data_IF_133196435477
#
_entry.id   IF_133196435477
#
_cell.length_a   1.000
_cell.length_b   1.000
_cell.length_c   1.000
_cell.angle_alpha   90.00
_cell.angle_beta   90.00
_cell.angle_gamma   90.00
#
_symmetry.space_group_name_H-M   'P 1'
#
loop_
_entity.id
_entity.type
_entity.pdbx_description
1 polymer ?
#
# COMPACT_ATOMS: atom_id res chain seq x y z
N UNK A 1 -9.28 3.31 1.45
CA UNK A 1 -7.46 2.83 1.50
C UNK A 1 -7.48 1.01 1.75
N UNK A 2 -7.72 0.29 0.41
CA UNK A 2 -7.38 -1.01 0.41
C UNK A 2 -6.39 -1.13 -0.63
N UNK A 3 -5.59 -1.98 -0.70
CA UNK A 3 -4.67 -1.91 -1.69
C UNK A 3 -3.85 -3.51 -1.77
N UNK A 4 -3.97 -3.83 -2.96
CA UNK A 4 -3.28 -5.19 -3.31
C UNK A 4 -1.84 -5.26 -2.56
N UNK A 5 -1.19 -5.84 -1.79
CA UNK A 5 -0.05 -6.06 -1.50
C UNK A 5 1.16 -6.93 -2.53
N UNK A 6 2.56 -6.83 -2.51
CA UNK A 6 2.68 -7.47 -3.17
C UNK A 6 3.22 -8.72 -2.67
N UNK A 7 3.03 -8.89 -1.01
CA UNK A 7 2.56 -10.20 -0.36
C UNK A 7 1.49 -10.96 -0.44
N UNK A 8 0.57 -10.64 -2.10
CA UNK A 8 -0.58 -11.25 -1.78
C UNK A 8 -1.92 -11.11 -0.85
N UNK A 9 -1.46 -10.50 0.12
CA UNK A 9 -2.70 -9.62 1.17
C UNK A 9 -2.86 -8.37 0.54
N UNK A 10 -4.28 -8.48 1.21
CA UNK A 10 -5.10 -7.05 0.78
C UNK A 10 -4.54 -5.85 2.06
N UNK A 11 -3.91 -4.46 1.89
CA UNK A 11 -3.39 -4.10 3.37
C UNK A 11 -4.65 -2.94 2.82
N UNK A 12 -4.23 -2.42 4.85
CA UNK A 12 -5.29 -1.32 5.03
C UNK A 12 -4.41 -0.55 5.86
N UNK A 13 -5.22 0.70 5.77
CA UNK A 13 -4.59 1.82 7.08
C UNK A 13 -5.95 1.93 7.99
N UNK A 14 -6.16 2.02 9.01
CA UNK A 14 -6.87 2.35 10.03
C UNK A 14 -6.86 3.21 10.95
N UNK A 15 -7.81 4.56 10.99
CA UNK A 15 -7.72 5.98 12.03
C UNK A 15 -8.51 5.30 13.17
N UNK A 16 -8.73 6.04 14.32
CA UNK A 16 -8.94 5.97 15.91
C UNK A 16 -10.58 5.60 15.66
N UNK A 17 -10.54 4.26 15.65
CA UNK A 17 -12.16 2.87 15.05
C UNK A 17 -11.43 2.12 16.64
N UNK A 18 -12.48 1.44 17.13
CA UNK A 18 -12.26 0.67 18.23
C UNK A 18 -12.66 -0.64 17.51
N UNK A 19 -11.73 -1.53 16.55
CA UNK A 19 -12.23 -2.03 15.86
C UNK A 19 -12.09 -3.89 16.99
N UNK A 20 -13.57 -4.11 16.50
CA UNK A 20 -13.21 -6.01 17.01
C UNK A 20 -13.88 -6.70 15.43
N UNK A 21 -12.61 -7.38 14.79
CA UNK A 21 -13.28 -8.20 13.36
C UNK A 21 -13.72 -9.05 14.30
N UNK A 22 -14.95 -10.08 13.28
CA UNK A 22 -14.96 -10.73 13.05
C UNK A 22 -14.58 -12.07 11.92
N UNK A 23 -14.33 -13.08 12.09
CA UNK A 23 -14.14 -13.78 10.69
C UNK A 23 -14.77 -15.15 11.28
N UNK A 24 -15.66 -15.83 10.80
CA UNK A 24 -16.36 -17.15 10.73
C UNK A 24 -16.58 -17.31 11.95
N UNK A 25 -17.19 -15.94 12.44
CA UNK A 25 -17.70 -16.18 13.98
C UNK A 25 -16.43 -15.94 15.19
N UNK A 26 -15.53 -15.75 14.77
CA UNK A 26 -14.36 -15.96 15.37
C UNK A 26 -13.94 -14.76 15.69
N UNK A 27 -13.85 -14.14 16.83
CA UNK A 27 -13.53 -12.81 17.70
C UNK A 27 -11.73 -12.68 17.13
N UNK A 28 -11.40 -11.84 16.08
CA UNK A 28 -10.12 -11.54 15.40
C UNK A 28 -9.01 -10.68 16.45
N UNK A 29 -8.14 -10.11 16.78
CA UNK A 29 -7.01 -9.21 17.53
C UNK A 29 -8.23 -7.61 17.32
N UNK A 30 -8.70 -7.32 18.42
CA UNK A 30 -8.72 -5.98 18.45
C UNK A 30 -7.74 -4.72 18.42
N UNK A 31 -7.74 -4.10 17.79
CA UNK A 31 -6.74 -2.69 17.17
C UNK A 31 -7.62 -1.46 17.12
N UNK A 32 -7.06 -0.26 17.67
CA UNK A 32 -7.55 0.90 17.46
C UNK A 32 -7.22 1.51 16.15
N UNK A 33 -5.79 1.61 15.63
CA UNK A 33 -5.30 2.09 14.40
C UNK A 33 -3.58 1.74 14.11
N UNK A 34 -3.09 1.93 12.97
CA UNK A 34 -2.17 1.35 11.92
C UNK A 34 -2.71 0.58 10.98
N UNK A 35 -1.50 0.01 10.81
CA UNK A 35 -1.60 -1.24 9.97
C UNK A 35 -2.54 -2.34 9.87
N UNK A 36 -3.05 -2.85 9.45
CA UNK A 36 -3.16 -4.12 9.12
C UNK A 36 -3.65 -4.91 7.63
N UNK A 37 -3.56 -6.21 7.55
CA UNK A 37 -4.00 -6.97 5.71
C UNK A 37 -4.66 -8.03 6.31
N UNK A 38 -5.76 -8.29 4.99
CA UNK A 38 -6.55 -9.53 5.26
C UNK A 38 -6.33 -9.86 3.79
N UNK A 39 -6.56 -11.64 3.82
CA UNK A 39 -6.27 -12.68 2.66
C UNK A 39 -7.66 -12.64 2.43
N UNK A 40 -8.27 -12.91 0.98
CA UNK A 40 -9.66 -13.07 0.53
C UNK A 40 -10.07 -14.02 -0.28
N UNK A 41 -10.96 -15.07 -0.04
CA UNK A 41 -10.65 -15.98 -1.26
C UNK A 41 -12.34 -16.18 -1.96
N UNK A 42 -12.49 -16.96 -2.75
CA UNK A 42 -14.27 -17.15 -3.42
C UNK A 42 -14.42 -18.34 -3.03
N UNK A 43 -15.40 -18.33 -2.25
CA UNK A 43 -16.16 -19.14 -1.63
C UNK A 43 -17.92 -18.87 -1.14
N UNK A 44 -19.04 -20.04 -1.29
CA UNK A 44 -20.36 -19.72 -0.84
C UNK A 44 -20.35 -19.89 0.58
N UNK A 45 -21.38 -19.06 0.79
CA UNK A 45 -22.18 -19.11 2.50
C UNK A 45 -21.76 -21.16 2.77
N UNK A 46 -20.62 -21.00 3.99
CA UNK A 46 -21.07 -22.29 4.78
C UNK A 46 -21.14 -22.13 6.28
N UNK A 47 -21.18 -23.30 7.06
CA UNK A 47 -21.51 -23.18 8.35
C UNK A 47 -20.36 -22.63 9.16
N UNK A 48 -19.24 -22.73 8.54
CA UNK A 48 -18.25 -22.06 9.43
C UNK A 48 -17.81 -20.67 9.51
N UNK A 49 -18.67 -20.11 7.97
CA UNK A 49 -18.36 -18.70 7.44
C UNK A 49 -20.12 -18.06 7.19
N UNK A 50 -21.11 -18.37 7.37
CA UNK A 50 -22.46 -17.66 7.43
C UNK A 50 -22.19 -16.77 7.00
N UNK A 51 -22.91 -16.41 5.67
CA UNK A 51 -23.08 -14.83 5.11
C UNK A 51 -24.45 -15.00 5.06
N UNK A 52 -24.10 -13.10 5.82
CA UNK A 52 -25.60 -12.59 6.23
C UNK A 52 -25.71 -11.26 5.16
N UNK A 53 -27.21 -11.36 4.58
CA UNK A 53 -27.80 -9.84 3.50
C UNK A 53 -27.18 -9.10 4.68
N UNK A 54 -26.93 -7.74 4.50
CA UNK A 54 -27.01 -6.48 4.58
C UNK A 54 -28.37 -5.90 3.87
N UNK A 55 -29.59 -5.22 5.09
CA UNK A 55 -30.90 -4.67 4.61
C UNK A 55 -30.24 -3.31 4.22
N UNK A 56 -30.85 -3.29 2.61
CA UNK A 56 -30.30 -1.51 2.44
C UNK A 56 -30.78 -0.50 2.95
N UNK A 57 -32.31 -0.65 3.88
CA UNK A 57 -32.45 0.58 4.43
C UNK A 57 -32.28 0.76 5.72
N UNK A 58 -31.59 -0.34 6.29
CA UNK A 58 -31.53 -0.09 8.13
C UNK A 58 -29.70 -0.17 8.40
N UNK A 59 -29.11 -0.96 7.30
CA UNK A 59 -27.61 -1.22 7.15
C UNK A 59 -27.49 -2.56 8.91
N UNK A 60 -29.10 -2.99 8.59
CA UNK A 60 -28.83 -4.08 9.44
C UNK A 60 -28.36 -5.48 8.61
N UNK A 61 -27.32 -6.39 10.21
CA UNK A 61 -27.32 -7.52 9.41
C UNK A 61 -28.34 -8.33 9.53
N UNK A 62 -28.96 -9.47 8.57
CA UNK A 62 -29.99 -10.19 8.20
C UNK A 62 -29.36 -11.32 9.42
N UNK A 63 -30.93 -11.75 10.18
CA UNK A 63 -30.99 -12.74 11.63
C UNK A 63 -30.69 -13.73 10.76
N UNK A 64 -30.45 -14.26 9.75
CA UNK A 64 -30.75 -15.56 9.08
C UNK A 64 -29.49 -15.38 7.67
N UNK A 65 -28.42 -16.50 7.62
CA UNK A 65 -27.46 -16.84 7.01
C UNK A 65 -28.24 -16.62 5.55
N UNK A 66 -27.69 -16.00 4.74
CA UNK A 66 -28.22 -16.24 3.07
C UNK A 66 -27.47 -17.43 1.92
N UNK A 67 -28.24 -18.07 1.79
CA UNK A 67 -27.70 -19.38 0.77
C UNK A 67 -27.95 -18.34 -0.80
N UNK A 68 -27.59 -17.16 -1.22
CA UNK A 68 -27.30 -16.45 -2.21
C UNK A 68 -26.15 -15.97 -2.59
N UNK A 69 -24.97 -16.47 -1.54
CA UNK A 69 -23.99 -16.54 -1.83
C UNK A 69 -23.04 -17.54 -2.15
N UNK A 70 -22.68 -17.67 -3.70
CA UNK A 70 -21.91 -18.74 -4.28
C UNK A 70 -20.45 -18.97 -4.57
N UNK A 71 -19.50 -19.12 -4.98
CA UNK A 71 -18.09 -19.48 -5.40
C UNK A 71 -17.74 -17.90 -5.77
N UNK A 72 -18.16 -17.39 -6.50
CA UNK A 72 -18.35 -15.95 -6.74
C UNK A 72 -18.27 -14.67 -5.58
N UNK A 73 -18.72 -15.45 -4.26
CA UNK A 73 -18.50 -14.62 -3.33
C UNK A 73 -17.27 -14.34 -2.50
N UNK A 74 -16.98 -13.11 -2.50
CA UNK A 74 -15.70 -12.43 -1.70
C UNK A 74 -15.43 -12.57 -0.07
N UNK A 75 -15.02 -13.31 0.34
CA UNK A 75 -14.61 -13.83 1.71
C UNK A 75 -13.54 -13.73 2.34
N UNK A 76 -13.20 -12.71 3.87
CA UNK A 76 -12.13 -12.69 4.27
C UNK A 76 -11.78 -14.27 4.29
N UNK A 77 -10.82 -14.42 4.84
CA UNK A 77 -10.39 -16.17 5.02
C UNK A 77 -9.18 -15.92 6.30
N UNK A 78 -8.78 -14.16 6.08
CA UNK A 78 -7.45 -14.48 7.34
C UNK A 78 -7.48 -13.21 7.70
N UNK A 79 -6.74 -12.29 8.89
CA UNK A 79 -6.58 -11.05 9.04
C UNK A 79 -5.47 -11.09 9.92
N UNK A 80 -4.62 -9.81 9.83
CA UNK A 80 -3.85 -9.83 10.26
C UNK A 80 -3.10 -8.32 11.09
N UNK A 81 -3.06 -7.85 12.04
CA UNK A 81 -3.40 -6.26 13.00
C UNK A 81 -1.39 -6.24 12.93
N UNK A 82 -1.11 -5.32 12.12
CA UNK A 82 0.37 -5.59 11.52
C UNK A 82 1.20 -4.90 12.40
N UNK A 83 1.12 -3.92 12.81
CA UNK A 83 1.21 -2.69 14.17
C UNK A 83 0.56 -1.45 14.13
N UNK A 84 0.76 -0.90 15.21
CA UNK A 84 0.11 0.33 15.95
C UNK A 84 0.72 1.36 15.22
N UNK A 85 -0.06 2.97 15.03
CA UNK A 85 0.49 4.07 14.58
C UNK A 85 0.43 5.07 15.80
N UNK A 86 1.26 6.05 16.07
CA UNK A 86 0.41 6.57 17.32
C UNK A 86 -0.18 7.97 17.07
N UNK A 87 -0.79 8.11 15.28
CA UNK A 87 -2.40 8.88 15.28
C UNK A 87 -3.40 8.54 14.28
N UNK A 88 -4.22 8.60 13.98
CA UNK A 88 -5.19 8.54 13.28
C UNK A 88 -4.82 8.53 11.96
N UNK A 89 -4.97 7.91 11.09
CA UNK A 89 -3.66 7.31 9.50
C UNK A 89 -5.01 7.82 8.36
N UNK A 90 -3.97 8.05 7.75
CA UNK A 90 -4.92 8.72 6.22
C UNK A 90 -4.07 8.26 4.87
N UNK A 91 -2.79 7.60 4.91
CA UNK A 91 -2.07 7.26 4.19
C UNK A 91 -1.69 5.99 4.04
N UNK A 92 -1.66 5.40 3.14
CA UNK A 92 -0.52 3.85 2.70
C UNK A 92 0.26 3.75 1.33
N UNK A 93 0.95 3.48 1.39
CA UNK A 93 1.33 3.06 -0.15
C UNK A 93 3.00 1.96 0.40
N UNK A 94 2.97 1.90 -0.82
CA UNK A 94 4.35 0.66 -0.93
C UNK A 94 5.47 1.22 -2.18
N UNK A 95 7.05 0.61 -1.49
CA UNK A 95 7.81 0.65 -2.20
C UNK A 95 7.77 -0.07 -3.30
N UNK A 96 8.62 -0.55 -4.57
CA UNK A 96 9.01 -0.94 -5.64
C UNK A 96 8.88 -2.67 -4.45
N UNK A 97 10.12 -2.48 -3.98
CA UNK A 97 10.11 -3.99 -3.11
C UNK A 97 9.87 -4.69 -1.90
N UNK A 98 8.27 -3.74 -1.72
CA UNK A 98 7.11 -4.08 -1.06
C UNK A 98 6.98 -3.62 0.65
N UNK A 99 8.27 -2.68 1.07
CA UNK A 99 8.23 -1.90 1.79
C UNK A 99 6.99 -1.14 2.14
N UNK A 100 6.47 -1.28 3.30
CA UNK A 100 5.17 -0.31 3.62
C UNK A 100 5.69 0.79 4.30
N UNK A 101 4.96 2.11 3.94
CA UNK A 101 4.60 3.27 4.38
C UNK A 101 3.27 4.00 4.51
N UNK A 102 3.43 4.76 5.63
CA UNK A 102 2.01 5.80 5.74
C UNK A 102 2.24 7.30 5.90
N UNK A 103 1.32 7.47 6.15
CA UNK A 103 0.81 8.95 6.97
C UNK A 103 -0.21 8.85 8.35
N UNK A 104 0.03 9.70 9.01
CA UNK A 104 -0.51 9.80 9.89
C UNK A 104 -0.83 11.33 10.41
N UNK A 105 -2.13 11.50 11.11
CA UNK A 105 -2.17 13.04 11.61
C UNK A 105 -1.51 13.77 12.24
N UNK A 106 -1.44 14.61 13.37
CA UNK A 106 -0.73 15.70 13.91
C UNK A 106 0.65 15.40 14.06
N UNK A 107 1.30 15.81 12.94
CA UNK A 107 2.55 16.06 12.80
C UNK A 107 3.78 14.71 12.85
N UNK A 108 2.82 13.79 12.29
CA UNK A 108 3.62 12.42 11.79
C UNK A 108 3.38 12.46 10.06
N UNK A 109 3.81 12.74 8.87
CA UNK A 109 3.92 12.64 7.70
C UNK A 109 4.54 11.10 6.96
N UNK A 110 4.94 10.89 7.71
CA UNK A 110 6.04 9.42 6.94
C UNK A 110 6.12 8.61 8.63
N UNK A 111 5.59 7.60 8.15
CA UNK A 111 5.61 6.62 9.15
C UNK A 111 6.25 5.07 7.90
N UNK A 112 7.44 4.46 8.44
CA UNK A 112 7.32 3.25 8.10
C UNK A 112 7.35 1.98 8.84
N UNK A 113 7.13 0.61 8.34
CA UNK A 113 6.70 -0.31 9.09
C UNK A 113 7.75 -1.39 8.51
N UNK A 114 8.83 -1.28 9.68
CA UNK A 114 9.72 -2.08 9.75
C UNK A 114 9.53 -3.95 9.86
N UNK A 115 9.49 -4.32 10.99
CA UNK A 115 8.79 -5.53 11.44
C UNK A 115 7.80 -5.86 12.40
N UNK A 116 6.46 -6.62 11.27
CA UNK A 116 5.33 -7.31 11.91
C UNK A 116 5.37 -7.68 13.59
N UNK A 117 4.10 -7.79 14.03
CA UNK A 117 3.83 -7.97 15.23
C UNK A 117 4.25 -9.02 15.86
N UNK A 118 3.69 -10.43 14.86
CA UNK A 118 3.93 -11.72 15.03
C UNK A 118 5.27 -12.72 15.02
N UNK A 119 6.29 -11.23 14.46
CA UNK A 119 8.25 -11.74 14.75
C UNK A 119 8.58 -11.31 16.15
N UNK A 120 7.97 -10.38 17.02
CA UNK A 120 8.15 -9.92 18.35
C UNK A 120 7.50 -11.09 19.42
N UNK A 121 6.49 -11.56 19.15
CA UNK A 121 5.35 -12.78 19.60
C UNK A 121 6.58 -14.14 19.95
N UNK A 122 7.62 -14.30 18.73
CA UNK A 122 8.16 -15.31 18.63
C UNK A 122 9.83 -15.03 19.64
N UNK A 123 9.96 -14.34 20.63
CA UNK A 123 10.91 -13.71 21.16
C UNK A 123 10.77 -13.12 22.42
N UNK A 124 10.83 -14.10 23.44
CA UNK A 124 10.77 -13.80 24.58
C UNK A 124 11.16 -12.52 25.15
N UNK A 125 10.34 -11.45 25.87
CA UNK A 125 10.81 -10.26 26.22
C UNK A 125 10.88 -9.10 25.29
N UNK A 126 10.53 -9.65 24.03
CA UNK A 126 10.14 -8.18 23.20
C UNK A 126 8.86 -7.97 22.65
N UNK A 127 8.80 -6.48 23.56
CA UNK A 127 7.53 -5.58 23.03
C UNK A 127 7.89 -4.87 21.50
N UNK A 128 6.71 -5.16 21.00
CA UNK A 128 6.68 -4.05 19.54
C UNK A 128 6.18 -2.89 19.66
N UNK A 129 6.92 -1.64 19.54
CA UNK A 129 6.74 -0.17 19.93
C UNK A 129 5.71 0.37 18.95
N UNK A 130 5.26 1.44 19.21
CA UNK A 130 3.96 1.94 18.75
C UNK A 130 5.27 3.13 17.43
N UNK A 131 4.59 2.76 16.51
CA UNK A 131 5.33 3.59 14.86
C UNK A 131 5.25 4.90 14.95
N UNK A 132 6.52 5.58 14.93
CA UNK A 132 6.03 7.31 15.01
C UNK A 132 6.73 7.76 14.20
N UNK A 133 6.93 8.44 13.63
CA UNK A 133 7.64 9.30 12.52
C UNK A 133 8.97 9.00 11.98
N UNK A 134 9.10 9.28 10.75
CA UNK A 134 10.63 8.40 9.99
C UNK A 134 11.10 9.89 9.45
N UNK A 135 9.94 11.03 9.63
CA UNK A 135 10.55 12.30 9.22
C UNK A 135 11.48 13.10 10.14
N UNK A 136 12.23 13.60 9.25
CA UNK A 136 13.00 15.09 10.29
C UNK A 136 12.27 16.47 11.06
N UNK A 137 11.37 16.63 10.12
CA UNK A 137 10.43 17.54 10.94
C UNK A 137 9.32 16.98 10.20
N UNK A 138 7.88 18.02 11.10
CA UNK A 138 6.54 17.54 10.90
C UNK A 138 6.32 19.04 9.69
N UNK A 139 7.10 19.93 10.11
CA UNK A 139 6.80 20.79 9.46
C UNK A 139 6.78 20.61 7.62
N UNK A 140 5.76 21.75 7.11
CA UNK A 140 5.99 22.22 5.84
C UNK A 140 6.26 23.68 5.29
N UNK A 141 6.12 23.85 3.85
CA UNK A 141 6.33 24.73 3.36
C UNK A 141 5.09 25.74 2.22
N UNK A 142 4.42 26.03 2.78
CA UNK A 142 3.35 26.46 1.78
C UNK A 142 4.13 27.80 1.30
N UNK A 143 3.02 27.75 0.28
CA UNK A 143 3.70 29.02 -0.57
C UNK A 143 2.60 30.13 -0.29
N UNK A 144 1.72 30.36 0.52
CA UNK A 144 1.19 31.36 1.13
C UNK A 144 0.76 31.22 2.45
N UNK A 145 0.87 32.28 3.65
CA UNK A 145 1.04 32.34 4.56
C UNK A 145 -0.25 32.24 5.93
N UNK A 146 -1.36 32.57 4.77
CA UNK A 146 -2.78 32.29 4.55
C UNK A 146 -3.54 31.09 4.71
N UNK A 147 -3.02 30.30 5.38
CA UNK A 147 -3.84 28.85 5.90
C UNK A 147 -4.20 28.77 7.16
N UNK A 148 -5.40 27.76 7.18
CA UNK A 148 -6.52 27.67 8.29
C UNK A 148 -6.20 26.06 8.90
N UNK A 149 -5.60 26.02 9.94
CA UNK A 149 -5.17 25.15 10.78
C UNK A 149 -5.39 25.33 12.61
N UNK A 150 -5.48 23.88 12.95
CA UNK A 150 -5.98 24.36 14.29
C UNK A 150 -5.29 23.39 15.46
N UNK A 151 -4.37 22.51 15.18
CA UNK A 151 -2.71 21.94 15.42
C UNK A 151 -1.70 22.30 14.61
N UNK A 152 -0.68 21.53 15.19
CA UNK A 152 0.65 21.52 14.23
C UNK A 152 1.08 22.50 12.96
N UNK A 153 0.91 24.29 13.84
CA UNK A 153 0.89 25.48 13.04
C UNK A 153 1.94 25.25 12.32
N UNK A 154 2.15 25.58 11.03
CA UNK A 154 3.63 25.73 10.22
C UNK A 154 3.35 24.49 9.46
N UNK A 155 2.81 22.96 10.18
CA UNK A 155 2.81 21.92 9.25
C UNK A 155 1.87 21.01 9.17
N UNK A 156 2.25 19.58 8.90
CA UNK A 156 1.23 19.06 8.66
C UNK A 156 0.58 18.21 9.98
N UNK A 157 -0.88 18.84 9.91
CA UNK A 157 -2.35 18.64 11.03
C UNK A 157 -2.80 17.51 10.35
N UNK A 158 -2.86 17.21 9.27
CA UNK A 158 -3.68 16.09 8.45
C UNK A 158 -2.77 15.65 7.62
N UNK A 159 -1.53 15.10 7.49
CA UNK A 159 -0.94 14.07 6.51
C UNK A 159 -1.40 12.88 5.91
N UNK A 160 -2.30 13.67 4.55
CA UNK A 160 -2.78 12.26 3.77
C UNK A 160 -2.00 11.24 2.33
N UNK A 161 -2.58 10.70 2.14
CA UNK A 161 -1.82 10.12 0.93
C UNK A 161 -0.05 9.54 1.17
N UNK A 162 0.01 8.57 0.64
CA UNK A 162 1.62 7.78 1.12
C UNK A 162 2.04 7.41 0.01
N UNK A 163 2.02 7.75 -1.45
CA UNK A 163 2.05 6.94 -2.31
C UNK A 163 3.86 7.22 -3.07
N UNK A 164 4.37 6.08 -3.14
CA UNK A 164 5.78 6.12 -3.46
C UNK A 164 5.83 6.71 -4.94
N UNK A 165 6.77 7.54 -6.21
CA UNK A 165 6.96 7.00 -6.82
C UNK A 165 7.56 5.88 -7.73
N UNK A 166 6.61 5.16 -8.22
CA UNK A 166 7.06 3.96 -8.76
C UNK A 166 6.89 3.58 -9.90
N UNK A 167 7.20 4.95 -10.97
CA UNK A 167 7.24 4.33 -12.17
C UNK A 167 8.52 5.09 -12.72
N UNK A 168 8.55 5.07 -14.05
CA UNK A 168 9.99 5.47 -14.82
C UNK A 168 9.91 7.04 -15.85
N UNK A 169 8.33 7.16 -15.76
CA UNK A 169 8.41 8.59 -16.53
C UNK A 169 9.37 10.23 -16.14
N UNK A 170 8.94 9.86 -14.66
CA UNK A 170 10.15 11.61 -13.55
C UNK A 170 11.88 10.83 -13.98
N UNK A 171 12.27 11.89 -13.34
CA UNK A 171 14.12 11.84 -13.37
C UNK A 171 13.96 10.38 -12.30
N UNK A 172 15.22 10.04 -12.96
CA UNK A 172 15.64 8.68 -11.80
C UNK A 172 16.00 9.09 -10.29
N UNK A 173 15.79 10.25 -10.19
CA UNK A 173 15.96 10.70 -8.84
C UNK A 173 14.88 10.66 -7.72
N UNK A 174 13.60 10.52 -8.74
CA UNK A 174 12.15 10.28 -7.91
C UNK A 174 12.09 8.18 -7.78
N UNK A 175 12.49 7.37 -8.68
CA UNK A 175 12.23 6.09 -8.83
C UNK A 175 12.22 5.16 -7.73
N UNK A 176 11.23 5.15 -6.56
CA UNK A 176 11.15 4.11 -5.43
C UNK A 176 12.03 5.15 -4.74
N UNK A 177 11.48 6.60 -4.21
CA UNK A 177 12.43 7.53 -3.51
C UNK A 177 11.75 8.25 -2.56
N UNK A 178 10.70 8.69 -3.93
CA UNK A 178 9.89 10.12 -3.52
C UNK A 178 8.39 9.67 -2.78
N UNK A 179 8.55 9.77 -1.62
CA UNK A 179 6.94 9.74 -0.94
C UNK A 179 6.76 10.99 -1.10
N UNK A 180 5.13 10.71 -1.72
CA UNK A 180 3.96 12.02 -1.81
C UNK A 180 3.04 12.15 -0.68
N UNK A 181 3.28 13.14 0.14
CA UNK A 181 2.26 13.40 1.01
C UNK A 181 1.46 14.26 1.34
N UNK A 182 -0.24 14.70 1.05
CA UNK A 182 -0.99 15.57 0.98
C UNK A 182 -1.13 16.26 2.51
N UNK A 183 -0.62 17.56 2.46
CA UNK A 183 -1.21 18.70 3.25
C UNK A 183 -2.30 19.60 3.14
N UNK A 184 -3.55 19.41 2.94
CA UNK A 184 -4.92 19.74 3.11
C UNK A 184 -4.90 21.05 3.63
N UNK A 185 -4.16 21.06 4.70
CA UNK A 185 -4.41 22.33 5.84
C UNK A 185 -3.46 23.50 4.97
N UNK A 186 -2.30 23.20 4.35
CA UNK A 186 -1.42 24.08 3.27
C UNK A 186 -1.38 23.70 2.24
N UNK A 187 -2.93 23.26 2.08
CA UNK A 187 -2.62 23.64 0.44
C UNK A 187 -1.83 22.70 -0.91
N UNK A 188 -1.13 21.54 0.17
CA UNK A 188 0.20 21.58 -0.51
C UNK A 188 0.05 19.98 -0.92
N UNK A 189 0.81 19.62 -1.61
CA UNK A 189 1.98 17.46 -2.12
C UNK A 189 3.40 17.97 -1.40
N UNK A 190 3.29 17.62 -0.36
CA UNK A 190 5.17 17.59 -0.22
C UNK A 190 5.71 16.60 -0.78
N UNK A 191 7.16 16.78 -0.87
CA UNK A 191 7.86 14.97 -1.54
C UNK A 191 8.71 14.93 -0.46
N UNK A 192 8.75 13.72 0.06
CA UNK A 192 9.58 13.15 1.19
C UNK A 192 10.81 12.48 0.63
N UNK A 193 11.89 12.81 0.33
CA UNK A 193 12.67 12.19 -0.05
C UNK A 193 12.96 10.37 1.06
N UNK A 194 12.87 9.66 0.81
CA UNK A 194 13.16 8.42 1.44
C UNK A 194 14.75 7.66 2.02
N UNK A 195 15.02 7.57 2.71
CA UNK A 195 16.67 7.07 2.64
C UNK A 195 16.89 5.62 3.79
N UNK A 196 17.42 5.01 3.29
CA UNK A 196 17.49 3.52 4.64
C UNK A 196 18.48 4.05 5.42
N UNK A 197 17.96 3.67 6.75
CA UNK A 197 18.34 3.34 8.39
C UNK A 197 18.36 2.61 8.24
N UNK A 198 19.80 1.57 8.47
CA UNK A 198 19.44 0.40 9.05
C UNK A 198 18.17 -0.26 8.54
N UNK A 199 17.71 -1.11 9.54
CA UNK A 199 16.25 -1.91 9.17
C UNK A 199 15.45 -1.27 9.04
N UNK A 200 15.42 0.53 8.75
CA UNK A 200 14.19 1.43 9.02
C UNK A 200 15.09 2.12 7.65
N UNK A 201 13.79 3.27 7.79
CA UNK A 201 14.02 4.29 7.31
C UNK A 201 13.92 5.69 8.00
N UNK A 202 14.54 7.11 7.25
CA UNK A 202 14.42 8.21 7.29
C UNK A 202 13.89 8.84 6.44
N UNK A 203 12.73 9.70 6.46
CA UNK A 203 12.34 10.59 5.92
C UNK A 203 12.50 12.49 5.46
N UNK A 204 12.93 13.29 4.51
CA UNK A 204 13.16 14.38 4.50
C UNK A 204 12.47 15.05 3.59
N UNK A 205 11.56 16.04 3.52
CA UNK A 205 10.49 17.12 3.30
C UNK A 205 11.49 18.05 2.43
N UNK A 206 10.99 17.85 1.14
CA UNK A 206 12.55 18.13 0.44
C UNK A 206 12.10 19.50 -0.49
N UNK A 207 10.92 19.27 -1.38
CA UNK A 207 10.03 20.32 -2.06
C UNK A 207 8.63 19.75 -1.89
N UNK A 208 7.31 20.86 -2.16
CA UNK A 208 6.39 20.73 -2.63
C UNK A 208 6.21 19.79 -4.51
N UNK A 209 5.58 19.09 -4.50
CA UNK A 209 5.31 19.05 -5.71
C UNK A 209 4.29 19.49 -6.38
N UNK A 210 3.08 19.68 -5.44
CA UNK A 210 1.77 20.77 -5.91
C UNK A 210 1.81 21.66 -4.63
N UNK A 211 1.30 23.04 -4.68
CA UNK A 211 1.51 24.15 -4.30
C UNK A 211 0.20 24.91 -4.34
N UNK A 212 -0.59 25.44 -4.14
CA UNK A 212 -1.62 26.35 -4.24
C UNK A 212 -1.96 27.87 -3.21
N UNK A 213 -2.45 28.96 -3.70
CA UNK A 213 -2.42 29.87 -3.36
C UNK A 213 -4.00 29.82 -3.02
N UNK A 214 -4.98 29.38 -3.68
CA UNK A 214 -6.26 29.20 -3.83
C UNK A 214 -6.18 28.72 -2.04
N UNK A 215 -7.57 29.16 -1.64
CA UNK A 215 -7.98 28.76 -0.13
C UNK A 215 -8.76 27.82 -0.51
N UNK A 216 -9.22 27.15 -1.41
CA UNK A 216 -10.61 25.94 -1.83
C UNK A 216 -9.50 24.76 -1.91
N UNK A 217 -8.47 24.53 -2.02
CA UNK A 217 -7.55 23.92 -2.61
C UNK A 217 -6.83 23.14 -1.03
N UNK A 218 -8.10 21.73 -1.14
CA UNK A 218 -7.42 20.88 -0.29
C UNK A 218 -7.01 19.03 -0.48
N UNK A 219 -5.95 19.42 -1.00
CA UNK A 219 -5.38 17.84 -1.60
C UNK A 219 -5.43 16.62 -0.56
N UNK A 220 -5.82 15.56 -0.87
CA UNK A 220 -6.10 14.47 0.06
C UNK A 220 -5.54 13.16 -0.17
N UNK A 221 -5.16 13.51 -1.64
CA UNK A 221 -4.63 11.54 -2.09
C UNK A 221 -3.51 12.19 -3.31
N UNK A 222 -2.64 11.36 -3.26
CA UNK A 222 -1.58 11.49 -4.48
C UNK A 222 -0.94 9.92 -4.77
N UNK A 223 -1.28 9.45 -6.06
CA UNK A 223 -1.08 8.22 -6.65
C UNK A 223 0.03 7.98 -7.89
N UNK A 224 0.34 7.47 -8.35
CA UNK A 224 1.25 6.72 -9.36
C UNK A 224 0.14 6.11 -10.12
N UNK A 225 -0.08 6.63 -11.57
CA UNK A 225 -1.31 5.92 -12.51
C UNK A 225 -0.65 5.06 -12.81
N UNK A 226 -1.51 4.35 -13.74
CA UNK A 226 -1.16 3.69 -15.22
C UNK A 226 -0.15 4.02 -16.25
N UNK A 227 -0.50 5.20 -16.52
CA UNK A 227 0.31 6.12 -16.91
C UNK A 227 1.37 6.29 -16.50
N UNK A 228 1.81 6.22 -15.37
CA UNK A 228 3.15 6.48 -14.78
C UNK A 228 3.57 8.09 -14.14
N UNK A 229 2.44 8.86 -14.70
CA UNK A 229 2.33 10.15 -13.95
C UNK A 229 1.94 10.29 -12.34
N UNK A 230 1.99 11.44 -12.11
CA UNK A 230 1.59 11.37 -10.42
C UNK A 230 0.16 11.93 -10.81
N UNK A 231 -0.84 11.59 -10.39
CA UNK A 231 -2.42 12.05 -9.66
C UNK A 231 -3.09 12.56 -8.66
N UNK A 232 -3.19 13.45 -8.63
CA UNK A 232 -3.91 14.73 -7.48
C UNK A 232 -5.14 14.20 -7.64
N UNK A 233 -5.66 13.71 -6.33
CA UNK A 233 -6.99 14.24 -5.69
C UNK A 233 -7.02 15.21 -4.68
N UNK A 234 -7.53 16.33 -5.12
CA UNK A 234 -7.87 17.61 -4.16
C UNK A 234 -9.34 17.66 -4.20
N UNK A 235 -10.17 17.59 -2.97
CA UNK A 235 -11.35 18.05 -2.42
C UNK A 235 -11.70 18.93 -2.17
N UNK A 236 -11.12 19.78 -2.77
CA UNK A 236 -11.66 21.50 -3.15
C UNK A 236 -12.37 21.94 -2.43
N UNK A 237 -11.96 21.87 -0.91
CA UNK A 237 -12.75 22.01 0.39
C UNK A 237 -12.04 23.78 1.38
N UNK A 238 -12.72 24.53 1.63
CA UNK A 238 -12.10 25.48 2.15
C UNK A 238 -12.14 24.66 4.02
N UNK A 239 -12.56 24.52 4.35
CA UNK A 239 -13.04 23.61 5.87
C UNK A 239 -12.60 22.36 5.55
N UNK A 240 -11.13 22.39 5.74
CA UNK A 240 -11.11 20.41 6.48
C UNK A 240 -11.26 19.99 7.69
N UNK A 241 -10.99 20.63 8.51
CA UNK A 241 -11.15 20.17 9.92
C UNK A 241 -12.25 20.43 10.54
N UNK A 242 -12.75 19.45 11.47
CA UNK A 242 -14.18 19.25 12.08
C UNK A 242 -13.58 19.98 13.68
N UNK A 243 -12.65 19.77 14.23
CA UNK A 243 -12.91 20.54 15.83
C UNK A 243 -11.48 21.31 15.89
N UNK A 244 -11.16 22.19 16.95
CA UNK A 244 -12.13 22.56 17.33
C UNK A 244 -13.53 23.63 16.86
N UNK A 245 -14.40 23.53 17.26
CA UNK A 245 -15.64 24.96 17.10
C UNK A 245 -14.88 26.21 16.94
N UNK A 246 -15.14 26.79 16.34
CA UNK A 246 -14.06 28.42 16.00
C UNK A 246 -14.79 29.23 16.64
N UNK A 247 -14.67 30.21 17.26
CA UNK A 247 -15.78 31.14 17.94
C UNK A 247 -16.76 31.77 16.94
N UNK A 248 -18.00 31.87 17.04
CA UNK A 248 -19.50 32.14 15.97
C UNK A 248 -19.82 30.97 15.17
N UNK A 249 -19.01 29.47 15.51
CA UNK A 249 -19.72 28.72 14.73
C UNK A 249 -20.41 27.82 16.26
N UNK A 250 -21.30 26.44 15.79
CA UNK A 250 -21.48 25.55 16.28
C UNK A 250 -21.04 24.13 16.19
N UNK A 251 -20.80 23.87 17.13
CA UNK A 251 -20.72 21.99 16.87
C UNK A 251 -22.08 21.36 16.03
N UNK A 252 -22.02 20.69 15.31
CA UNK A 252 -22.95 19.89 14.57
C UNK A 252 -22.43 18.16 14.77
N UNK A 253 -23.38 17.50 14.30
CA UNK A 253 -23.20 16.53 14.01
C UNK A 253 -21.76 15.44 13.75
N UNK A 254 -21.77 14.34 14.59
CA UNK A 254 -19.88 13.77 14.79
C UNK A 254 -18.83 15.00 15.08
N UNK A 255 -19.41 15.85 16.18
CA UNK A 255 -18.34 16.98 16.52
C UNK A 255 -17.63 17.38 15.18
N UNK A 256 -18.40 17.78 14.51
CA UNK A 256 -17.84 18.96 13.58
C UNK A 256 -18.54 20.33 13.51
N UNK A 257 -17.80 21.37 13.76
CA UNK A 257 -18.55 22.62 13.32
C UNK A 257 -19.28 22.66 12.24
N UNK A 258 -20.53 23.26 11.92
CA UNK A 258 -21.23 23.58 11.04
C UNK A 258 -20.72 24.45 10.11
N UNK A 259 -20.99 24.78 8.98
CA UNK A 259 -20.39 25.93 7.81
C UNK A 259 -20.80 25.75 6.43
N UNK A 260 -21.10 26.79 6.30
CA UNK A 260 -22.02 26.66 4.48
C UNK A 260 -20.55 26.91 3.41
N UNK A 261 -19.74 26.86 4.35
CA UNK A 261 -18.29 26.90 3.44
C UNK A 261 -17.70 25.54 3.24
N UNK A 262 -18.45 24.45 3.60
CA UNK A 262 -18.22 22.90 3.61
C UNK A 262 -18.65 22.14 2.01
N UNK A 263 -18.04 22.46 0.81
CA UNK A 263 -18.69 21.91 -0.18
C UNK A 263 -18.63 20.33 -0.14
N UNK A 264 -19.57 20.09 -1.14
CA UNK A 264 -19.93 18.58 -1.40
C UNK A 264 -20.66 18.56 -2.68
N UNK A 265 -20.00 18.99 -3.44
CA UNK A 265 -20.64 19.07 -4.90
C UNK A 265 -19.34 19.10 -5.53
N UNK A 266 -17.78 19.47 -5.45
CA UNK A 266 -17.28 19.12 -6.59
C UNK A 266 -15.48 19.17 -5.77
N UNK A 267 -14.63 18.70 -6.45
CA UNK A 267 -13.29 17.92 -6.49
C UNK A 267 -12.90 18.10 -7.64
N UNK A 268 -11.61 18.18 -7.86
CA UNK A 268 -10.36 18.43 -8.72
C UNK A 268 -9.52 17.52 -8.53
N UNK A 269 -9.41 16.95 -9.75
CA UNK A 269 -8.13 15.75 -10.21
C UNK A 269 -7.21 16.27 -11.20
N UNK A 270 -6.08 16.64 -10.61
CA UNK A 270 -5.07 16.63 -11.43
C UNK A 270 -3.97 15.69 -11.72
N UNK A 271 -3.44 15.52 -13.23
CA UNK A 271 -2.53 14.55 -13.42
C UNK A 271 -1.38 15.45 -13.74
N UNK A 272 -0.20 15.29 -12.92
CA UNK A 272 1.11 15.58 -13.64
C UNK A 272 2.44 15.26 -14.29
N UNK A 273 2.41 16.17 -14.94
CA UNK A 273 3.37 15.43 -16.53
C UNK A 273 4.74 16.34 -15.94
N UNK A 274 5.68 14.82 -15.99
CA UNK A 274 7.12 15.82 -15.97
C UNK A 274 7.89 16.55 -17.67
N UNK A 275 7.81 17.61 -17.75
CA UNK A 275 8.30 18.09 -19.01
C UNK A 275 8.85 17.31 -19.72
N UNK A 276 10.23 16.67 -19.16
CA UNK A 276 10.54 16.10 -20.01
C UNK A 276 10.35 14.55 -20.57
N UNK A 277 9.70 13.81 -19.98
CA UNK A 277 8.85 13.03 -20.79
C UNK A 277 7.21 12.96 -21.08
N UNK A 278 6.87 13.93 -21.08
CA UNK A 278 5.81 14.60 -21.93
C UNK A 278 5.80 14.63 -23.20
N UNK A 279 7.06 14.99 -23.74
CA UNK A 279 7.33 15.03 -25.09
C UNK A 279 7.70 13.24 -25.60
N UNK A 280 8.51 12.51 -24.84
CA UNK A 280 8.79 11.18 -24.81
C UNK A 280 8.48 10.14 -24.92
N UNK A 281 7.27 9.84 -23.86
CA UNK A 281 6.60 8.65 -23.99
C UNK A 281 4.74 9.04 -24.05
N UNK A 282 4.27 8.18 -24.87
CA UNK A 282 3.21 8.02 -25.04
C UNK A 282 2.57 7.50 -23.81
N UNK A 283 1.61 7.51 -23.53
CA UNK A 283 1.60 6.69 -21.84
C UNK A 283 0.66 5.47 -22.31
N UNK A 284 1.20 3.93 -22.03
CA UNK A 284 1.17 2.74 -22.47
C UNK A 284 0.20 2.42 -20.97
N UNK A 285 -0.77 2.56 -21.68
CA UNK A 285 -1.88 1.80 -20.82
C UNK A 285 -1.81 0.06 -21.63
N UNK A 286 -2.03 -0.57 -20.84
CA UNK A 286 -1.99 -2.17 -20.86
C UNK A 286 -3.20 -2.74 -20.94
N UNK A 287 -3.97 -3.60 -21.11
CA UNK A 287 -5.47 -3.93 -21.27
C UNK A 287 -4.77 -5.62 -20.77
N UNK A 288 -4.95 -5.81 -19.38
CA UNK A 288 -4.74 -6.61 -18.36
C UNK A 288 -6.01 -7.61 -18.00
N UNK A 289 -7.08 -7.13 -18.21
CA UNK A 289 -8.15 -7.85 -17.92
C UNK A 289 -8.76 -9.31 -18.60
N UNK A 290 -8.41 -8.99 -20.26
CA UNK A 290 -8.72 -10.28 -20.84
C UNK A 290 -7.40 -10.90 -21.41
N UNK A 291 -5.87 -10.20 -20.63
CA UNK A 291 -4.66 -10.71 -21.27
C UNK A 291 -4.97 -12.42 -20.80
N UNK A 292 -3.89 -12.77 -21.80
CA UNK A 292 -3.12 -14.85 -21.70
C UNK A 292 -2.24 -14.50 -20.31
N UNK A 293 -2.12 -15.57 -19.97
CA UNK A 293 -1.74 -15.66 -18.54
C UNK A 293 0.40 -15.26 -19.16
N UNK A 294 0.40 -15.71 -20.32
CA UNK A 294 1.84 -15.50 -20.95
C UNK A 294 1.85 -13.74 -20.97
N UNK A 295 0.97 -13.02 -21.18
CA UNK A 295 0.82 -11.43 -21.55
C UNK A 295 1.06 -10.81 -19.92
N UNK A 296 0.51 -11.70 -18.99
CA UNK A 296 0.11 -11.43 -17.83
C UNK A 296 2.00 -11.27 -17.10
N UNK A 297 2.44 -12.54 -17.16
CA UNK A 297 3.93 -12.80 -17.08
C UNK A 297 4.95 -12.07 -17.79
N UNK A 298 4.57 -11.54 -19.09
CA UNK A 298 5.23 -10.29 -19.72
C UNK A 298 5.47 -8.91 -19.15
N UNK A 299 4.11 -8.57 -18.28
CA UNK A 299 3.99 -7.58 -17.53
C UNK A 299 4.52 -7.26 -16.80
N UNK A 300 4.84 -8.50 -15.55
CA UNK A 300 5.85 -8.27 -14.69
C UNK A 300 6.73 -7.58 -14.37
N UNK A 301 7.41 -7.26 -15.72
CA UNK A 301 8.95 -6.79 -16.81
C UNK A 301 8.74 -5.13 -17.12
N UNK A 302 7.02 -4.85 -16.33
CA UNK A 302 6.74 -3.52 -16.66
C UNK A 302 7.57 -2.59 -15.69
N UNK A 303 8.14 -1.42 -16.17
CA UNK A 303 8.71 -0.37 -16.02
C UNK A 303 7.84 0.97 -14.49
N UNK A 304 6.20 0.42 -14.06
CA UNK A 304 5.18 0.65 -13.49
C UNK A 304 4.75 -0.20 -12.77
N UNK A 305 5.00 0.12 -11.60
CA UNK A 305 4.64 -0.98 -10.16
C UNK A 305 3.48 -1.55 -10.30
N UNK A 306 2.27 -0.24 -10.52
CA UNK A 306 0.45 -0.70 -10.91
C UNK A 306 0.52 -1.81 -11.56
N UNK A 307 1.30 -2.16 -13.27
CA UNK A 307 0.98 -3.05 -14.26
C UNK A 307 1.92 -4.58 -13.48
N UNK A 308 2.88 -4.00 -12.78
CA UNK A 308 3.56 -5.66 -12.23
C UNK A 308 2.47 -6.64 -11.29
N UNK A 309 1.95 -5.14 -10.07
CA UNK A 309 0.69 -5.77 -8.52
C UNK A 309 -0.14 -6.10 -9.83
N UNK A 310 -0.68 -5.37 -10.72
CA UNK A 310 -2.22 -6.13 -11.23
C UNK A 310 -1.85 -7.40 -12.08
N UNK A 311 -0.78 -7.62 -12.59
CA UNK A 311 -0.28 -8.83 -13.21
C UNK A 311 -0.37 -10.08 -12.73
N UNK A 312 0.45 -9.70 -11.41
CA UNK A 312 0.85 -10.83 -10.72
C UNK A 312 -0.60 -10.93 -9.91
N UNK A 313 -1.67 -10.02 -9.24
CA UNK A 313 -3.10 -10.63 -8.75
C UNK A 313 -3.77 -11.06 -9.96
N UNK A 314 -4.16 -10.86 -10.80
CA UNK A 314 -4.51 -11.25 -12.21
C UNK A 314 -4.25 -13.42 -12.85
N UNK A 315 -3.00 -13.25 -12.19
CA UNK A 315 -2.01 -14.75 -11.72
C UNK A 315 -2.64 -15.54 -11.31
N UNK A 316 -2.73 -15.09 -10.12
CA UNK A 316 -3.06 -15.59 -8.84
C UNK A 316 -4.88 -15.66 -8.90
N UNK A 317 -5.34 -14.64 -8.74
CA UNK A 317 -6.76 -14.66 -8.90
C UNK A 317 -7.07 -15.85 -10.05
N UNK A 318 -6.95 -15.62 -11.02
CA UNK A 318 -6.94 -16.86 -12.24
C UNK A 318 -6.12 -18.57 -12.07
N UNK A 319 -5.43 -18.86 -11.12
CA UNK A 319 -4.83 -20.12 -10.69
C UNK A 319 -4.12 -20.24 -11.90
N UNK A 320 -2.93 -19.60 -12.43
CA UNK A 320 -2.87 -19.49 -13.61
C UNK A 320 -1.54 -20.68 -13.15
N UNK A 321 -1.68 -22.36 -13.49
CA UNK A 321 -0.98 -22.88 -12.80
C UNK A 321 -0.36 -24.31 -13.98
N UNK A 322 -0.76 -23.85 -14.82
CA UNK A 322 0.23 -24.41 -16.36
C UNK A 322 1.63 -24.42 -15.99
N UNK A 323 2.16 -25.58 -16.68
CA UNK A 323 3.41 -25.44 -16.81
C UNK A 323 4.04 -24.36 -17.79
N UNK A 324 3.72 -23.84 -18.99
CA UNK A 324 4.51 -22.85 -19.61
C UNK A 324 4.50 -21.42 -18.87
N UNK A 325 3.60 -21.17 -18.11
CA UNK A 325 3.56 -20.07 -16.74
C UNK A 325 4.33 -20.48 -15.91
N UNK A 326 4.25 -21.47 -15.20
CA UNK A 326 5.24 -21.64 -14.23
C UNK A 326 7.19 -21.66 -14.86
N UNK A 327 7.12 -22.46 -15.65
CA UNK A 327 8.73 -22.37 -16.39
C UNK A 327 8.88 -20.96 -17.08
N UNK A 328 8.29 -19.97 -17.47
CA UNK A 328 8.21 -18.39 -17.39
C UNK A 328 8.71 -17.64 -16.48
N UNK A 329 8.09 -17.95 -15.11
CA UNK A 329 8.18 -17.21 -14.09
C UNK A 329 9.55 -17.60 -13.14
N UNK A 330 9.58 -19.12 -12.89
CA UNK A 330 11.16 -19.64 -12.93
C UNK A 330 12.07 -18.62 -13.65
N UNK A 331 12.18 -19.01 -14.69
CA UNK A 331 13.12 -17.91 -15.92
C UNK A 331 13.08 -16.86 -15.52
N UNK A 332 12.29 -16.43 -14.84
CA UNK A 332 12.72 -14.68 -14.22
C UNK A 332 13.35 -14.69 -13.36
N UNK A 333 13.19 -15.64 -12.46
CA UNK A 333 14.06 -15.25 -11.46
C UNK A 333 15.59 -15.50 -11.85
N UNK A 334 15.89 -16.59 -12.55
CA UNK A 334 16.96 -16.48 -13.10
C UNK A 334 18.02 -15.44 -13.93
N UNK A 335 17.14 -14.44 -13.97
CA UNK A 335 17.95 -13.12 -14.96
C UNK A 335 18.36 -12.36 -13.59
N UNK A 336 19.47 -11.80 -14.13
CA UNK A 336 20.43 -11.10 -13.00
C UNK A 336 21.01 -10.11 -13.18
N UNK A 337 19.60 -9.27 -14.33
CA UNK A 337 19.56 -8.14 -14.70
C UNK A 337 19.16 -6.77 -13.85
N UNK A 338 19.44 -5.94 -13.81
CA UNK A 338 19.23 -5.43 -12.23
C UNK A 338 18.91 -3.43 -13.22
N UNK A 339 17.51 -3.10 -12.61
CA UNK A 339 17.30 -1.49 -13.48
C UNK A 339 18.67 -0.36 -12.88
N UNK A 340 18.35 0.89 -13.26
CA UNK A 340 19.64 2.16 -12.52
C UNK A 340 19.22 2.15 -11.59
N UNK A 341 18.43 1.96 -11.08
CA UNK A 341 18.31 1.70 -9.36
C UNK A 341 18.62 0.27 -8.48
N UNK A 342 19.17 -0.43 -9.37
CA UNK A 342 19.48 -1.77 -8.81
C UNK A 342 18.38 -3.19 -8.32
N UNK A 343 17.13 -2.81 -9.08
CA UNK A 343 15.79 -3.35 -8.31
C UNK A 343 16.05 -4.70 -9.89
N UNK A 344 15.57 -5.55 -9.62
CA UNK A 344 14.66 -6.75 -10.84
C UNK A 344 13.44 -6.98 -10.14
N UNK A 345 12.23 -5.69 -10.76
CA UNK A 345 11.06 -6.06 -9.98
C UNK A 345 10.56 -7.16 -10.97
N UNK A 346 10.94 -7.77 -11.80
CA UNK A 346 10.58 -9.09 -12.51
C UNK A 346 10.69 -10.25 -11.67
N UNK A 347 11.94 -10.77 -11.20
CA UNK A 347 12.02 -11.87 -10.54
C UNK A 347 11.43 -11.68 -9.41
N UNK A 348 11.24 -10.45 -8.48
CA UNK A 348 10.83 -10.23 -7.18
C UNK A 348 9.08 -10.90 -7.57
N UNK A 349 8.53 -10.18 -8.08
CA UNK A 349 7.39 -10.33 -8.84
C UNK A 349 6.66 -11.95 -9.13
N UNK A 350 8.10 -12.23 -9.87
CA UNK A 350 7.23 -13.45 -10.41
C UNK A 350 7.62 -14.67 -9.25
N UNK A 351 8.49 -14.41 -7.90
CA UNK A 351 8.23 -15.06 -6.89
C UNK A 351 7.24 -14.95 -5.65
N UNK A 352 7.25 -13.98 -6.08
CA UNK A 352 5.33 -13.66 -4.98
C UNK A 352 4.14 -13.89 -5.77
N UNK A 353 4.55 -14.25 -7.58
CA UNK A 353 3.42 -15.09 -7.78
C UNK A 353 2.81 -16.02 -7.50
N UNK A 354 4.03 -16.96 -7.62
CA UNK A 354 4.79 -18.32 -7.41
C UNK A 354 4.04 -18.25 -5.48
N UNK A 355 4.22 -17.56 -4.92
CA UNK A 355 4.09 -17.72 -3.51
C UNK A 355 2.35 -17.97 -3.68
N UNK A 356 1.93 -16.62 -4.40
CA UNK A 356 0.23 -16.50 -3.91
C UNK A 356 -0.16 -18.02 -4.60
N UNK A 357 0.23 -18.25 -5.89
CA UNK A 357 -0.11 -19.21 -6.82
C UNK A 357 0.27 -20.62 -5.79
N UNK A 358 0.91 -20.66 -5.04
CA UNK A 358 1.33 -21.92 -3.88
C UNK A 358 0.02 -22.25 -3.59
N UNK A 359 -0.47 -21.32 -2.39
CA UNK A 359 -2.00 -21.14 -1.84
C UNK A 359 -2.96 -22.17 -2.04
N UNK A 360 -3.15 -22.53 -3.55
CA UNK A 360 -4.11 -23.45 -4.42
C UNK A 360 -3.41 -24.85 -3.88
N UNK A 361 -2.25 -25.22 -3.41
CA UNK A 361 -1.56 -26.58 -2.79
C UNK A 361 -1.55 -27.46 -4.19
N UNK A 362 -1.24 -26.90 -5.19
CA UNK A 362 -0.80 -27.86 -6.48
C UNK A 362 0.64 -27.56 -5.84
N UNK A 363 1.24 -29.12 -6.11
CA UNK A 363 2.38 -29.46 -5.74
C UNK A 363 3.37 -29.02 -6.72
N UNK A 364 3.25 -29.03 -8.08
CA UNK A 364 4.01 -28.04 -9.35
C UNK A 364 4.43 -26.64 -8.94
N UNK A 365 3.89 -26.22 -8.24
CA UNK A 365 3.93 -24.63 -8.07
C UNK A 365 4.71 -24.86 -6.70
N UNK A 366 4.53 -25.92 -5.66
CA UNK A 366 5.42 -25.03 -4.75
C UNK A 366 6.81 -26.10 -4.95
N UNK A 367 6.78 -26.89 -5.87
CA UNK A 367 8.49 -27.19 -6.13
C UNK A 367 8.83 -25.65 -7.33
N UNK A 368 8.45 -25.37 -8.17
CA UNK A 368 8.49 -24.40 -8.73
C UNK A 368 9.07 -23.26 -7.49
N UNK A 369 8.45 -22.95 -6.89
CA UNK A 369 8.73 -21.85 -6.16
C UNK A 369 9.87 -22.33 -5.35
N UNK A 370 10.18 -23.85 -4.61
CA UNK A 370 11.23 -23.82 -4.19
C UNK A 370 11.97 -23.76 -4.53
N UNK A 371 12.22 -23.90 -6.14
CA UNK A 371 13.83 -24.06 -6.94
C UNK A 371 13.50 -21.94 -7.39
N UNK A 372 12.44 -21.59 -7.45
CA UNK A 372 12.98 -20.22 -7.55
C UNK A 372 13.51 -19.95 -6.55
N UNK A 373 13.28 -19.46 -4.86
CA UNK A 373 13.79 -19.18 -3.84
C UNK A 373 14.91 -19.77 -3.70
N UNK A 374 15.67 -20.89 -4.17
CA UNK A 374 17.05 -21.07 -4.32
C UNK A 374 17.90 -20.52 -4.96
N UNK A 375 17.27 -20.42 -6.24
CA UNK A 375 17.97 -19.72 -7.27
C UNK A 375 18.09 -18.10 -6.61
N UNK A 376 17.38 -17.54 -5.75
CA UNK A 376 16.57 -15.89 -5.55
C UNK A 376 17.76 -15.78 -4.46
N UNK A 377 18.68 -16.88 -3.40
CA UNK A 377 19.31 -16.25 -2.42
C UNK A 377 20.27 -16.22 -2.84
N UNK A 378 20.96 -16.34 -4.05
CA UNK A 378 22.41 -15.66 -4.50
C UNK A 378 22.03 -14.32 -5.28
N UNK A 379 20.82 -13.79 -6.00
CA UNK A 379 20.90 -12.94 -6.58
C UNK A 379 21.07 -11.62 -6.41
N UNK A 380 21.96 -11.46 -7.58
CA UNK A 380 22.47 -9.80 -7.57
C UNK A 380 21.52 -8.53 -6.61
N UNK A 381 20.16 -8.52 -6.73
CA UNK A 381 19.22 -7.64 -6.52
C UNK A 381 18.86 -7.93 -5.03
N UNK A 382 19.37 -7.24 -3.58
CA UNK A 382 18.54 -7.66 -2.25
C UNK A 382 17.28 -7.86 -1.90
N UNK A 383 16.40 -6.97 -2.96
CA UNK A 383 14.56 -7.18 -2.94
C UNK A 383 14.48 -8.59 -3.47
N UNK A 384 15.37 -9.17 -4.31
CA UNK A 384 14.66 -10.61 -5.01
C UNK A 384 15.12 -11.52 -3.82
N UNK A 385 16.54 -11.46 -2.99
CA UNK A 385 17.06 -12.13 -2.24
C UNK A 385 15.91 -12.36 -0.56
N UNK A 386 15.34 -10.71 -0.78
CA UNK A 386 14.25 -10.68 0.46
C UNK A 386 13.14 -11.54 0.06
N UNK A 387 12.74 -11.26 -1.24
CA UNK A 387 11.53 -12.06 -1.27
C UNK A 387 11.57 -13.49 -1.25
N UNK A 388 12.62 -14.05 -2.11
CA UNK A 388 13.27 -15.08 -1.82
C UNK A 388 13.03 -16.35 -0.43
N UNK A 389 13.96 -14.98 0.46
CA UNK A 389 14.19 -15.44 1.88
C UNK A 389 12.50 -15.34 2.74
N UNK A 390 11.58 -14.52 1.93
CA UNK A 390 10.52 -14.27 2.96
C UNK A 390 9.45 -15.41 2.32
N UNK A 391 9.30 -16.35 1.73
CA UNK A 391 8.47 -17.23 1.30
C UNK A 391 9.18 -18.61 0.40
N UNK A 392 10.32 -18.87 1.05
CA UNK A 392 10.98 -20.36 1.02
C UNK A 392 10.61 -21.17 2.05
N UNK A 393 10.49 -22.67 1.70
CA UNK A 393 10.34 -23.68 3.10
C UNK A 393 10.98 -23.72 3.52
N UNK A 394 10.62 -24.07 4.89
CA UNK A 394 11.54 -23.76 5.96
C UNK A 394 12.71 -24.57 5.74
N UNK A 395 12.67 -25.84 5.36
CA UNK A 395 13.61 -27.12 5.00
C UNK A 395 14.96 -26.54 4.04
N UNK A 396 14.50 -25.00 3.22
CA UNK A 396 15.48 -24.36 2.28
C UNK A 396 16.28 -22.97 3.49
N UNK A 397 15.37 -23.08 4.13
CA UNK A 397 16.20 -21.94 5.15
C UNK A 397 18.28 -21.97 5.58
N UNK A 398 18.59 -23.53 5.84
CA UNK A 398 20.12 -23.62 5.96
C UNK A 398 20.69 -23.69 4.69
N UNK A 399 19.76 -23.58 3.75
CA UNK A 399 20.66 -23.05 2.37
C UNK A 399 20.71 -21.42 1.75
N UNK A 400 19.42 -20.87 2.50
CA UNK A 400 19.80 -19.60 2.78
C UNK A 400 20.98 -19.12 3.43
N UNK A 401 20.87 -19.37 4.43
CA UNK A 401 22.39 -19.61 5.75
C UNK A 401 23.50 -19.46 4.98
N UNK A 402 23.68 -20.53 4.10
CA UNK A 402 24.74 -20.92 3.13
C UNK A 402 25.06 -19.80 2.36
N UNK A 403 24.23 -19.53 1.82
CA UNK A 403 24.13 -17.95 0.85
C UNK A 403 24.70 -16.82 1.53
N UNK A 404 24.39 -16.61 2.84
CA UNK A 404 24.95 -15.44 4.07
C UNK A 404 23.82 -14.42 3.76
N UNK A 405 22.88 -14.96 3.26
CA UNK A 405 21.54 -13.93 3.97
C UNK A 405 21.74 -13.35 4.93
N UNK A 406 22.08 -13.84 5.89
CA UNK A 406 22.20 -13.64 7.41
C UNK A 406 23.02 -11.97 7.45
N UNK A 407 24.10 -11.50 6.80
CA UNK A 407 24.55 -10.40 6.84
C UNK A 407 23.84 -9.09 5.61
N UNK A 408 23.11 -9.65 4.58
CA UNK A 408 22.63 -8.57 3.95
C UNK A 408 21.72 -7.46 4.21
#
# INVERSE_FOLDING_TARGET
NFQYGPDNWIWGMQGYNNSQPIINGEPQQRFRQGFWRFKVRAGASDKTAPAFAIDAASNAVAEIATDEFDEHTIRVDALEFVRGTNNNTWGLGFSEEGYVFGSTANGCPSVHMPIPNRYYDQVAGWSPETLGPISESFKFNPIDDEIRQVDYHGGYTAACGSAIYTARNYPQTWWNRIQMVCGPTGHLVGSFVLEKDGAGYRSRNAFNTVASIDDWSAPIMSEVGPDGNVWVLDWYNYIVQHNPTPNGFQTGKGAAYESDLRDKRFARVYRLLNKESAELSPSRTMQLAEGSSEALVEALKSDNFFWRRTAQRLLVEREATDEPVLNALAALVEQSEVDEIGLNPAAMHAIWTLAGLSESGSSAVAETLAAACQSGFAHISSPVRNAAVGFCHEDQLPQAIEAGLQND
#
